data_IF_660222216392
#
_entry.id   IF_660222216392
#
_cell.length_a   1.000
_cell.length_b   1.000
_cell.length_c   1.000
_cell.angle_alpha   90.00
_cell.angle_beta   90.00
_cell.angle_gamma   90.00
#
_symmetry.space_group_name_H-M   'P 1'
#
loop_
_entity.id
_entity.type
_entity.pdbx_description
1 polymer ?
#
# COMPACT_ATOMS: atom_id res chain seq x y z
N UNK A 1 -9.19 -21.49 9.28
CA UNK A 1 -9.52 -22.21 8.51
C UNK A 1 -8.74 -22.63 7.47
N UNK A 2 -8.43 -23.48 6.17
CA UNK A 2 -7.77 -23.64 5.40
C UNK A 2 -7.80 -22.74 3.75
N UNK A 3 -6.62 -23.12 3.33
CA UNK A 3 -6.76 -21.90 1.84
C UNK A 3 -7.83 -22.86 0.88
N UNK A 4 -7.93 -24.10 0.85
CA UNK A 4 -9.25 -24.63 0.05
C UNK A 4 -10.51 -24.42 0.92
N UNK A 5 -10.83 -24.12 1.96
CA UNK A 5 -12.47 -23.13 2.22
C UNK A 5 -12.17 -21.88 1.70
N UNK A 6 -11.38 -20.47 1.39
CA UNK A 6 -11.14 -19.82 0.85
C UNK A 6 -11.73 -19.87 -0.86
N UNK A 7 -11.03 -20.83 -1.38
CA UNK A 7 -11.41 -20.72 -2.61
C UNK A 7 -12.87 -21.59 -2.86
N UNK A 8 -13.46 -22.15 -2.45
CA UNK A 8 -14.56 -23.15 -2.29
C UNK A 8 -15.40 -22.28 -1.58
N UNK A 9 -15.68 -21.40 -0.45
CA UNK A 9 -16.38 -20.27 -0.06
C UNK A 9 -16.37 -18.87 -1.46
N UNK A 10 -15.18 -18.61 -2.12
CA UNK A 10 -14.98 -18.22 -3.10
C UNK A 10 -15.98 -18.08 -4.61
N UNK A 11 -16.01 -19.55 -5.15
CA UNK A 11 -16.65 -19.74 -6.12
C UNK A 11 -18.26 -19.88 -5.85
N UNK A 12 -18.38 -20.67 -4.41
CA UNK A 12 -19.36 -20.41 -4.12
C UNK A 12 -20.33 -19.02 -4.41
N UNK A 13 -19.33 -17.73 -3.34
CA UNK A 13 -20.15 -16.58 -3.59
C UNK A 13 -20.21 -15.86 -4.53
N UNK A 14 -19.58 -16.24 -5.47
CA UNK A 14 -19.51 -15.88 -7.24
C UNK A 14 -20.75 -16.30 -7.89
N UNK A 15 -20.78 -17.77 -7.54
CA UNK A 15 -22.06 -18.18 -8.28
C UNK A 15 -23.06 -17.79 -7.83
N UNK A 16 -23.16 -17.63 -6.94
CA UNK A 16 -24.86 -16.70 -6.29
C UNK A 16 -24.75 -15.73 -6.49
N UNK A 17 -23.91 -14.73 -7.52
CA UNK A 17 -24.02 -12.98 -7.42
C UNK A 17 -23.54 -11.91 -6.99
N UNK A 18 -23.00 -12.63 -5.56
CA UNK A 18 -22.74 -11.79 -4.53
C UNK A 18 -21.28 -10.83 -5.05
N UNK A 19 -21.24 -10.09 -4.28
CA UNK A 19 -19.79 -8.83 -4.76
C UNK A 19 -18.87 -10.03 -3.66
N UNK A 20 -18.02 -10.67 -4.37
CA UNK A 20 -16.50 -11.13 -3.32
C UNK A 20 -16.12 -9.95 -2.63
N UNK A 21 -15.43 -10.13 -1.92
CA UNK A 21 -14.48 -9.42 -0.92
C UNK A 21 -13.35 -10.21 -0.05
N UNK A 22 -12.37 -10.01 -0.51
CA UNK A 22 -11.26 -11.05 0.60
C UNK A 22 -9.92 -9.91 1.18
N UNK A 23 -10.00 -10.32 2.33
CA UNK A 23 -9.16 -10.08 3.18
C UNK A 23 -7.29 -10.61 3.32
N UNK A 24 -6.31 -10.00 2.59
CA UNK A 24 -4.89 -10.03 2.93
C UNK A 24 -4.22 -9.69 3.88
N UNK A 25 -3.71 -10.33 4.48
CA UNK A 25 -2.94 -9.38 5.91
C UNK A 25 -1.14 -10.26 5.48
N UNK A 26 -0.39 -9.09 4.51
CA UNK A 26 0.97 -9.33 4.36
C UNK A 26 2.07 -9.39 5.98
N UNK A 27 3.09 -9.68 6.12
CA UNK A 27 3.59 -9.98 7.52
C UNK A 27 3.13 -10.87 8.18
N UNK A 28 2.14 -11.82 7.84
CA UNK A 28 1.96 -13.12 9.38
C UNK A 28 3.17 -13.66 9.53
N UNK A 29 3.37 -14.31 10.41
CA UNK A 29 4.05 -15.25 11.12
C UNK A 29 4.71 -16.29 9.78
N UNK A 30 5.82 -16.62 9.53
CA UNK A 30 6.74 -17.47 9.07
C UNK A 30 5.98 -16.73 7.52
N UNK A 31 5.66 -15.80 7.16
CA UNK A 31 5.65 -15.24 5.98
C UNK A 31 6.75 -14.39 5.43
N UNK A 32 7.23 -14.46 4.47
CA UNK A 32 8.11 -13.45 3.84
C UNK A 32 7.63 -12.72 2.58
N UNK A 33 8.66 -11.89 1.93
CA UNK A 33 8.15 -11.20 0.48
C UNK A 33 7.46 -11.75 -0.55
N UNK A 34 8.27 -13.08 -0.73
CA UNK A 34 8.02 -13.75 -1.92
C UNK A 34 6.61 -14.57 -1.35
N UNK A 35 6.23 -15.30 -0.57
CA UNK A 35 5.02 -15.36 -0.22
C UNK A 35 3.85 -14.68 -0.25
N UNK A 36 3.75 -13.20 0.78
CA UNK A 36 2.94 -12.57 0.72
C UNK A 36 2.59 -12.17 -0.56
N UNK A 37 3.64 -11.54 -2.23
CA UNK A 37 3.38 -11.47 -2.94
C UNK A 37 2.76 -13.16 -3.87
N UNK A 38 3.07 -14.34 -3.68
CA UNK A 38 2.56 -15.77 -4.04
C UNK A 38 0.96 -15.25 -3.55
N UNK A 39 0.80 -15.29 -2.35
CA UNK A 39 -0.73 -15.26 -1.89
C UNK A 39 -1.32 -14.36 -2.46
N UNK A 40 -0.63 -13.03 -3.06
CA UNK A 40 -1.74 -11.75 -3.49
C UNK A 40 -2.17 -12.28 -4.94
N UNK A 41 -1.35 -12.93 -5.46
CA UNK A 41 -1.28 -13.97 -7.37
C UNK A 41 -2.58 -14.37 -6.81
N UNK A 42 -2.58 -15.46 -6.12
CA UNK A 42 -3.13 -16.51 -5.68
C UNK A 42 -4.63 -16.18 -5.36
N UNK A 43 -5.18 -15.00 -4.86
CA UNK A 43 -5.91 -14.23 -4.40
C UNK A 43 -6.74 -13.69 -5.63
N UNK A 44 -5.60 -12.55 -6.16
CA UNK A 44 -5.90 -12.49 -7.64
C UNK A 44 -6.49 -13.53 -8.34
N UNK A 45 -6.29 -14.14 -8.94
CA UNK A 45 -6.55 -15.54 -9.49
C UNK A 45 -7.93 -16.12 -9.19
N UNK A 46 -8.50 -15.54 -7.79
CA UNK A 46 -10.26 -16.19 -7.43
C UNK A 46 -11.01 -15.11 -8.24
N UNK A 47 -10.26 -13.68 -8.57
CA UNK A 47 -10.98 -12.99 -9.18
C UNK A 47 -12.38 -12.23 -8.33
N UNK A 48 -11.79 -11.79 -7.15
CA UNK A 48 -12.51 -11.44 -6.11
C UNK A 48 -12.92 -9.28 -7.06
N UNK A 49 -14.16 -9.03 -6.55
CA UNK A 49 -14.70 -7.77 -6.90
C UNK A 49 -13.60 -6.48 -6.55
N UNK A 50 -13.61 -6.69 -4.94
CA UNK A 50 -12.55 -6.11 -4.24
C UNK A 50 -12.26 -6.59 -2.94
N UNK A 51 -10.67 -6.19 -2.70
CA UNK A 51 -9.70 -6.53 -1.72
C UNK A 51 -9.55 -5.50 -0.40
N UNK A 52 -9.21 -6.31 0.53
CA UNK A 52 -8.45 -5.35 2.09
C UNK A 52 -7.37 -5.98 2.33
N UNK A 53 -6.00 -4.82 2.31
CA UNK A 53 -5.12 -5.12 2.46
C UNK A 53 -4.19 -4.70 4.00
N UNK A 54 -4.24 -5.74 4.91
CA UNK A 54 -4.39 -5.45 6.46
C UNK A 54 -2.44 -5.93 6.80
N UNK A 55 -1.94 -5.01 6.79
CA UNK A 55 -0.41 -5.15 7.34
C UNK A 55 -0.72 -5.68 8.86
N UNK A 56 0.02 -7.20 8.68
CA UNK A 56 0.18 -7.43 10.09
C UNK A 56 0.85 -6.96 11.35
N UNK A 57 0.16 -6.12 12.00
CA UNK A 57 0.51 -5.39 13.67
C UNK A 57 -0.16 -6.74 14.34
N UNK A 58 0.86 -6.53 15.65
CA UNK A 58 0.97 -7.28 16.97
C UNK A 58 -0.21 -6.09 17.72
N UNK A 59 -1.86 -7.05 18.59
CA UNK A 59 -2.21 -6.16 19.07
C UNK A 59 -2.08 -7.04 20.52
N UNK A 60 -2.59 -6.03 21.73
CA UNK A 60 -2.94 -6.82 23.08
C UNK A 60 -3.64 -7.65 22.89
N UNK A 61 -3.45 -8.95 24.11
CA UNK A 61 -3.77 -10.09 24.32
C UNK A 61 -4.60 -10.98 22.68
N UNK A 62 -3.38 -10.77 22.28
CA UNK A 62 -3.49 -11.78 21.01
C UNK A 62 -2.70 -12.86 20.99
N UNK A 63 -2.69 -13.97 20.46
CA UNK A 63 -1.35 -15.22 19.99
C UNK A 63 -0.39 -14.46 19.39
N UNK A 64 -0.80 -13.35 18.55
CA UNK A 64 1.04 -12.51 18.24
C UNK A 64 1.11 -12.00 18.89
N UNK A 65 0.95 -11.23 20.11
CA UNK A 65 1.80 -10.36 21.11
C UNK A 65 2.58 -11.84 21.98
N UNK A 66 1.61 -12.91 22.16
CA UNK A 66 2.60 -14.00 23.16
C UNK A 66 3.70 -14.19 22.39
N UNK A 67 3.53 -14.44 20.92
CA UNK A 67 4.44 -14.85 19.60
C UNK A 67 5.48 -13.83 20.11
N UNK A 68 5.11 -12.33 20.07
CA UNK A 68 6.39 -11.51 20.12
C UNK A 68 7.57 -11.49 21.53
N UNK A 69 6.45 -11.82 22.41
CA UNK A 69 7.09 -11.45 23.57
C UNK A 69 7.92 -13.08 23.92
N UNK A 70 7.91 -13.80 23.06
CA UNK A 70 8.66 -15.25 23.09
C UNK A 70 9.93 -15.05 22.19
N UNK A 71 9.57 -14.13 21.45
CA UNK A 71 10.95 -13.57 20.42
C UNK A 71 10.66 -15.01 19.38
N UNK A 72 9.59 -15.46 19.15
CA UNK A 72 9.30 -16.34 18.05
C UNK A 72 8.34 -15.65 16.77
N UNK A 73 8.26 -14.26 16.45
CA UNK A 73 7.72 -13.75 15.96
C UNK A 73 7.95 -12.21 15.93
N UNK A 74 8.60 -11.54 15.01
CA UNK A 74 9.30 -10.32 14.91
C UNK A 74 7.79 -9.53 13.50
N UNK A 75 7.51 -8.42 13.73
CA UNK A 75 6.66 -7.69 12.80
C UNK A 75 7.96 -7.11 11.89
N UNK A 76 7.70 -6.77 10.89
CA UNK A 76 8.43 -6.20 9.53
C UNK A 76 8.23 -4.66 10.22
N UNK A 77 9.07 -3.74 9.38
CA UNK A 77 9.20 -2.20 9.55
C UNK A 77 8.49 -1.61 8.88
N UNK A 78 7.51 -0.55 9.31
CA UNK A 78 6.93 0.36 8.40
C UNK A 78 7.11 0.54 7.29
N UNK A 79 8.35 0.16 6.82
CA UNK A 79 9.48 0.87 5.49
C UNK A 79 9.26 -0.14 4.46
N UNK A 80 9.71 -1.19 5.07
CA UNK A 80 9.43 -2.68 4.06
C UNK A 80 7.93 -2.85 3.93
N UNK A 81 7.40 -3.01 4.85
CA UNK A 81 5.60 -3.06 4.77
C UNK A 81 5.23 -2.01 3.61
N UNK A 82 5.43 -0.82 3.87
CA UNK A 82 4.85 -0.02 2.67
C UNK A 82 5.62 -0.79 1.32
N UNK A 83 6.81 -0.80 1.11
CA UNK A 83 7.18 -1.35 -0.21
C UNK A 83 6.87 -2.69 -0.45
N UNK A 84 6.42 -3.55 0.29
CA UNK A 84 5.31 -4.86 0.31
C UNK A 84 4.01 -4.47 -0.31
N UNK A 85 3.63 -3.46 0.06
CA UNK A 85 2.05 -2.98 -0.12
C UNK A 85 2.01 -2.69 -1.90
N UNK A 86 2.87 -1.59 -1.71
CA UNK A 86 2.94 -1.47 -2.97
C UNK A 86 2.92 -1.87 -4.10
N UNK A 87 3.50 -3.06 -4.24
CA UNK A 87 3.70 -4.45 -4.86
C UNK A 87 2.65 -4.89 -4.68
N UNK A 88 1.79 -5.53 -3.81
CA UNK A 88 0.50 -6.28 -3.90
C UNK A 88 -0.74 -5.21 -4.64
N UNK A 89 -0.83 -3.59 -4.23
CA UNK A 89 -1.50 -3.33 -5.06
C UNK A 89 -1.44 -3.03 -6.57
N UNK A 90 -0.08 -2.95 -6.85
CA UNK A 90 -0.03 -3.16 -8.43
C UNK A 90 -0.08 -4.61 -8.85
N UNK A 91 -0.12 -5.58 -7.91
CA UNK A 91 -0.90 -7.12 -8.77
C UNK A 91 -2.44 -6.90 -9.10
N UNK A 92 -3.23 -6.08 -7.83
CA UNK A 92 -4.82 -6.66 -8.15
C UNK A 92 -5.29 -5.34 -9.34
N UNK A 93 -4.96 -4.02 -8.91
CA UNK A 93 -4.76 -3.50 -9.92
C UNK A 93 -4.51 -3.49 -11.13
N UNK A 94 -4.06 -4.69 -11.65
CA UNK A 94 -3.47 -4.94 -13.01
C UNK A 94 -4.38 -6.10 -13.50
N UNK A 95 -4.80 -6.47 -12.64
CA UNK A 95 -5.79 -7.81 -12.48
C UNK A 95 -7.55 -6.56 -12.78
N UNK A 96 -7.68 -5.48 -12.66
CA UNK A 96 -8.68 -4.99 -12.44
C UNK A 96 -9.53 -4.89 -11.14
N UNK A 97 -8.94 -5.29 -9.67
CA UNK A 97 -9.66 -5.64 -8.88
C UNK A 97 -9.42 -4.44 -8.33
N UNK A 98 -10.91 -3.92 -7.45
CA UNK A 98 -10.73 -2.77 -6.63
C UNK A 98 -10.34 -2.68 -5.29
N UNK A 99 -9.35 -1.85 -4.73
CA UNK A 99 -8.79 -1.84 -3.81
C UNK A 99 -9.46 -1.27 -2.52
N UNK A 100 -10.36 -1.50 -1.67
CA UNK A 100 -11.49 -1.31 -0.95
C UNK A 100 -10.36 -0.96 0.16
N UNK A 101 -9.45 -1.26 1.19
CA UNK A 101 -8.41 -0.64 2.19
C UNK A 101 -7.00 -0.92 2.07
N UNK A 102 -6.56 -0.38 2.80
CA UNK A 102 -5.09 -0.45 2.78
C UNK A 102 -4.50 0.24 3.95
N UNK A 103 -4.36 -0.83 5.30
CA UNK A 103 -3.99 -0.32 6.71
C UNK A 103 -5.28 -0.43 7.36
N UNK A 104 -5.20 -0.48 8.60
CA UNK A 104 -6.19 -0.40 9.65
C UNK A 104 -6.85 1.18 9.83
N UNK A 105 -8.05 0.72 10.04
CA UNK A 105 -8.97 1.90 10.62
C UNK A 105 -8.19 2.70 11.39
N UNK A 106 -7.76 3.56 11.92
CA UNK A 106 -8.35 4.83 13.06
C UNK A 106 -9.73 4.64 13.30
N UNK A 107 -9.90 3.96 14.35
CA UNK A 107 -11.34 4.57 14.52
C UNK A 107 -11.21 5.73 15.52
N UNK A 108 -12.22 6.38 15.49
CA UNK A 108 -11.94 7.82 16.53
C UNK A 108 -12.34 7.19 18.05
N UNK A 109 -12.66 6.05 18.54
CA UNK A 109 -11.86 5.44 19.82
C UNK A 109 -11.12 5.17 19.84
N UNK A 110 -10.14 6.14 20.52
CA UNK A 110 -8.43 5.74 21.11
C UNK A 110 -8.04 4.61 21.96
N UNK A 111 -9.15 3.03 21.05
CA UNK A 111 -8.38 2.10 22.08
C UNK A 111 -7.63 1.20 21.15
N UNK A 112 -7.17 1.73 19.57
CA UNK A 112 -7.01 0.42 19.04
C UNK A 112 -5.65 0.98 19.34
N UNK A 113 -5.10 1.95 18.84
CA UNK A 113 -3.65 2.67 18.84
C UNK A 113 -2.96 2.44 20.44
N UNK A 114 -3.56 2.28 21.60
CA UNK A 114 -3.22 1.77 22.74
C UNK A 114 -3.61 0.59 22.67
N UNK A 115 -3.73 -0.29 22.08
CA UNK A 115 -3.65 -1.95 22.29
C UNK A 115 -2.78 -2.01 20.95
N UNK A 116 -1.72 -1.44 20.43
CA UNK A 116 -0.62 -1.89 18.89
C UNK A 116 0.26 -2.17 20.01
N UNK A 117 0.80 -3.31 20.43
CA UNK A 117 1.88 -3.85 20.86
C UNK A 117 3.39 -3.59 19.92
N UNK A 118 3.34 -3.64 18.59
CA UNK A 118 4.11 -3.71 18.07
C UNK A 118 4.32 -3.79 16.49
N UNK A 119 4.89 -3.47 15.18
CA UNK A 119 4.34 -3.64 13.73
C UNK A 119 4.68 -2.06 13.31
N UNK A 120 3.92 -2.58 11.94
CA UNK A 120 4.24 -1.28 10.84
C UNK A 120 2.72 -0.49 10.35
N UNK A 121 2.62 -0.03 11.69
CA UNK A 121 1.25 1.03 12.44
C UNK A 121 1.55 2.30 11.85
N UNK A 122 0.97 2.53 10.81
CA UNK A 122 0.50 4.62 10.66
C UNK A 122 -0.75 4.58 10.66
N UNK A 123 -1.49 5.91 10.97
CA UNK A 123 -2.73 6.37 11.01
C UNK A 123 -2.83 6.64 9.32
N UNK A 124 -2.24 6.74 8.49
CA UNK A 124 -2.40 7.28 7.34
C UNK A 124 -1.95 6.09 6.76
N UNK A 125 -1.51 4.69 6.73
CA UNK A 125 -0.63 3.85 6.21
C UNK A 125 -1.09 3.84 4.52
N UNK A 126 -2.20 3.65 4.19
CA UNK A 126 -3.33 3.69 2.96
C UNK A 126 -2.27 4.78 2.25
N UNK A 127 -2.17 6.14 2.40
CA UNK A 127 -1.51 6.83 1.96
C UNK A 127 -0.53 6.99 2.16
N UNK A 128 0.24 6.58 2.89
CA UNK A 128 2.15 5.84 2.70
C UNK A 128 2.17 5.16 1.36
N UNK A 129 1.70 4.24 1.07
CA UNK A 129 1.21 2.94 -0.15
C UNK A 129 1.47 3.85 -1.15
N UNK A 130 0.37 5.07 -1.24
CA UNK A 130 -0.37 5.59 -2.69
C UNK A 130 1.08 6.71 -2.99
N UNK A 131 1.50 7.37 -2.01
CA UNK A 131 2.11 8.54 -2.12
C UNK A 131 3.81 7.68 -2.68
N UNK A 132 4.34 6.96 -1.89
CA UNK A 132 5.38 5.56 -2.57
C UNK A 132 5.28 5.23 -3.82
N UNK A 133 4.20 4.56 -4.47
CA UNK A 133 3.93 4.54 -5.74
C UNK A 133 3.94 5.58 -6.34
N UNK A 134 3.63 6.69 -6.61
CA UNK A 134 3.16 7.57 -6.86
C UNK A 134 4.20 8.58 -7.14
N UNK A 135 5.83 8.64 -6.18
CA UNK A 135 7.08 8.60 -6.26
C UNK A 135 7.39 7.85 -7.52
N UNK A 136 7.33 6.50 -6.92
CA UNK A 136 8.25 5.38 -8.20
C UNK A 136 8.15 5.77 -9.42
N UNK A 137 6.76 6.06 -9.66
CA UNK A 137 6.43 6.05 -10.95
C UNK A 137 6.60 7.41 -11.73
N UNK A 138 6.88 8.66 -10.90
CA UNK A 138 7.46 10.07 -11.48
C UNK A 138 8.88 10.00 -11.50
N UNK A 139 9.52 8.67 -10.46
CA UNK A 139 11.28 8.53 -10.57
C UNK A 139 11.25 8.18 -12.02
N UNK A 140 10.46 6.87 -11.92
CA UNK A 140 10.51 6.10 -13.61
C UNK A 140 10.87 7.00 -14.69
N UNK A 141 9.70 7.62 -14.77
CA UNK A 141 9.56 8.91 -16.24
C UNK A 141 10.65 9.48 -16.44
N UNK A 142 11.26 10.51 -15.01
CA UNK A 142 12.47 11.09 -15.21
C UNK A 142 13.63 10.83 -15.63
N UNK A 143 13.79 9.40 -15.06
CA UNK A 143 14.81 8.73 -15.32
C UNK A 143 14.95 8.15 -16.80
N UNK A 144 13.35 7.70 -17.48
CA UNK A 144 13.24 7.46 -18.88
C UNK A 144 13.58 8.83 -19.90
N UNK A 145 13.49 9.82 -19.39
CA UNK A 145 13.43 11.01 -20.30
C UNK A 145 15.35 11.73 -19.93
N UNK A 146 15.84 10.88 -19.21
CA UNK A 146 17.15 11.40 -18.52
C UNK A 146 17.11 12.65 -18.07
N UNK A 147 16.35 13.16 -17.34
CA UNK A 147 16.23 14.43 -16.72
C UNK A 147 17.14 14.59 -15.96
N UNK A 148 17.76 15.26 -14.98
CA UNK A 148 18.59 15.99 -13.96
C UNK A 148 18.57 17.33 -13.78
N UNK A 149 18.97 18.03 -12.73
CA UNK A 149 19.21 19.04 -12.30
C UNK A 149 18.37 20.09 -12.98
N UNK A 150 18.44 21.19 -12.49
CA UNK A 150 17.78 22.22 -13.04
C UNK A 150 16.37 22.50 -12.22
N UNK A 151 15.27 22.45 -12.37
CA UNK A 151 13.48 22.91 -12.15
C UNK A 151 12.71 21.81 -12.64
N UNK A 152 12.11 21.19 -11.67
CA UNK A 152 10.68 20.72 -12.83
C UNK A 152 9.40 21.34 -12.15
N UNK A 153 8.47 20.83 -13.27
CA UNK A 153 7.29 20.49 -12.87
C UNK A 153 6.15 19.67 -13.50
N UNK A 154 5.27 19.18 -12.45
CA UNK A 154 4.58 18.23 -12.48
C UNK A 154 3.82 18.39 -12.04
N UNK A 155 2.52 18.15 -13.29
CA UNK A 155 1.11 18.59 -13.57
C UNK A 155 0.39 17.37 -12.81
N UNK A 156 -0.18 17.59 -11.85
CA UNK A 156 -0.60 15.67 -11.10
C UNK A 156 -2.67 16.52 -11.00
N UNK A 157 -3.68 15.65 -10.48
CA UNK A 157 -5.30 15.79 -10.16
C UNK A 157 -4.86 16.47 -9.06
N UNK A 158 -5.70 17.24 -8.77
CA UNK A 158 -5.88 17.90 -7.58
C UNK A 158 -5.93 17.38 -6.91
N UNK A 159 -7.44 16.11 -6.53
CA UNK A 159 -7.52 15.61 -5.77
C UNK A 159 -6.05 14.52 -5.15
N UNK A 160 -5.29 14.11 -5.82
CA UNK A 160 -3.83 13.65 -5.51
C UNK A 160 -2.49 14.42 -5.19
N UNK A 161 -2.68 15.43 -5.41
CA UNK A 161 -1.65 16.68 -4.63
C UNK A 161 -1.14 16.08 -3.59
N UNK A 162 -1.54 16.03 -2.74
CA UNK A 162 -1.41 15.41 -1.41
C UNK A 162 0.07 14.00 -1.05
N UNK A 163 -1.09 13.17 -2.10
CA UNK A 163 -0.18 11.75 -2.82
C UNK A 163 1.12 11.90 -3.16
N UNK A 164 1.02 12.73 -4.45
CA UNK A 164 2.58 13.38 -5.12
C UNK A 164 3.33 14.16 -4.18
N UNK A 165 2.75 15.42 -3.65
CA UNK A 165 4.03 16.24 -2.36
C UNK A 165 4.59 14.85 -1.33
N UNK A 166 3.74 13.79 -0.81
CA UNK A 166 3.73 12.98 0.32
C UNK A 166 4.04 14.14 1.47
N UNK A 167 3.72 13.29 2.07
CA UNK A 167 3.75 13.63 3.91
C UNK A 167 5.45 14.31 4.32
N UNK A 168 4.97 15.57 4.80
CA UNK A 168 5.93 16.55 4.95
C UNK A 168 6.96 17.01 3.84
N UNK A 169 6.19 16.59 2.51
CA UNK A 169 6.85 17.46 1.31
C UNK A 169 7.90 15.76 0.86
N UNK A 170 8.05 14.54 1.93
CA UNK A 170 9.26 13.75 1.58
C UNK A 170 9.62 13.43 -0.11
N UNK A 171 8.56 13.24 -1.02
CA UNK A 171 8.54 13.31 -2.12
C UNK A 171 9.12 13.96 -3.37
N UNK A 172 9.04 15.37 -2.71
CA UNK A 172 9.67 16.80 -3.56
C UNK A 172 11.08 16.44 -3.07
N UNK A 173 11.46 16.36 -1.45
CA UNK A 173 12.65 16.43 -1.69
C UNK A 173 13.57 14.93 -1.67
N UNK A 174 12.76 14.21 -2.06
CA UNK A 174 13.05 12.74 -2.59
C UNK A 174 14.01 12.98 -3.87
N UNK A 175 13.02 13.57 -4.23
CA UNK A 175 13.23 14.08 -5.93
C UNK A 175 14.57 14.65 -6.35
N UNK A 176 14.29 15.78 -5.40
CA UNK A 176 15.61 16.76 -5.67
C UNK A 176 16.92 16.17 -4.99
N UNK A 177 16.99 15.46 -3.97
CA UNK A 177 18.47 14.41 -3.75
C UNK A 177 18.66 13.72 -4.58
N UNK A 178 17.31 13.08 -5.41
CA UNK A 178 17.89 12.04 -6.13
C UNK A 178 18.43 11.96 -7.69
N UNK A 179 17.96 13.35 -8.40
CA UNK A 179 18.00 13.83 -9.70
C UNK A 179 18.40 15.82 -9.48
N UNK A 180 19.32 15.67 -8.23
CA UNK A 180 20.34 16.97 -7.92
C UNK A 180 19.52 18.27 -8.65
N UNK A 181 17.53 18.29 -8.48
CA UNK A 181 17.01 19.13 -9.11
C UNK A 181 17.17 20.31 -7.79
N UNK A 182 17.42 21.56 -8.10
CA UNK A 182 16.75 22.91 -7.67
C UNK A 182 15.68 23.11 -6.77
N UNK A 183 14.45 23.00 -7.94
CA UNK A 183 13.25 22.78 -7.07
C UNK A 183 12.61 22.25 -8.03
N UNK A 184 11.67 21.25 -7.37
CA UNK A 184 10.48 20.35 -7.93
C UNK A 184 9.49 21.02 -7.35
N UNK A 185 8.41 20.77 -8.14
CA UNK A 185 7.06 21.80 -7.88
C UNK A 185 5.82 20.32 -8.72
N UNK A 186 5.07 20.31 -7.86
CA UNK A 186 3.38 19.53 -8.11
C UNK A 186 2.51 20.66 -8.58
N UNK A 187 2.04 20.79 -9.37
CA UNK A 187 0.86 21.51 -10.31
C UNK A 187 -0.48 20.77 -10.11
N UNK A 188 -1.33 21.36 -9.24
CA UNK A 188 -3.06 20.74 -9.88
C UNK A 188 -3.56 21.47 -10.85
N UNK A 189 -3.96 19.77 -11.66
CA UNK A 189 -4.70 20.48 -12.24
C UNK A 189 -6.17 20.24 -12.07
N UNK A 190 -7.16 20.67 -12.46
CA UNK A 190 -8.61 19.86 -12.20
C UNK A 190 -9.22 19.45 -12.90
N UNK A 191 -9.05 19.26 -13.97
CA UNK A 191 -9.26 18.53 -15.47
C UNK A 191 -8.23 17.08 -15.77
N UNK A 192 -7.00 17.32 -14.87
CA UNK A 192 -6.56 15.87 -14.55
C UNK A 192 -7.58 15.10 -13.66
N UNK A 193 -7.53 13.61 -14.63
CA UNK A 193 -8.81 12.81 -13.13
C UNK A 193 -7.33 11.74 -12.77
N UNK A 194 -6.49 11.43 -13.08
CA UNK A 194 -5.67 10.65 -13.06
C UNK A 194 -3.87 10.53 -13.44
N UNK A 195 -2.80 9.91 -12.79
CA UNK A 195 -1.69 10.07 -13.28
C UNK A 195 -1.31 11.44 -13.27
N UNK A 196 0.09 11.84 -14.13
CA UNK A 196 1.05 12.86 -14.35
C UNK A 196 1.42 13.24 -15.70
N UNK A 197 1.74 14.55 -15.64
CA UNK A 197 2.87 14.48 -16.59
C UNK A 197 3.96 16.37 -16.07
N UNK A 198 5.04 15.46 -16.97
CA UNK A 198 6.47 16.73 -16.72
C UNK A 198 5.89 17.58 -17.59
N UNK A 199 6.39 18.85 -16.77
CA UNK A 199 6.82 20.33 -18.14
C UNK A 199 7.73 20.63 -18.13
#
# INVERSE_FOLDING_TARGET
HTSRHTIEASELIKREGFILGLQTMPGLPLSDRNSDIETARKIAALGPDLVRIYPTIIIKNTHLETMYRQGKYEPQTLEYMIDLCVELVEIYEKEGIDIARIGLQSSENMTEEKEIVAGPYHPAFGQLVHSKRALQEVMKSIKDMGLEGGRISIRVPEKELSTYIGQKRFNIEKLKELFAFDDVRFIPDPQMDQGFDIE
#
